data_IF_264593616819
#
_entry.id   IF_264593616819
#
_cell.length_a   1.000
_cell.length_b   1.000
_cell.length_c   1.000
_cell.angle_alpha   90.00
_cell.angle_beta   90.00
_cell.angle_gamma   90.00
#
_symmetry.space_group_name_H-M   'P 1'
#
loop_
_entity.id
_entity.type
_entity.pdbx_description
1 polymer ?
#
# COMPACT_ATOMS: atom_id res chain seq x y z
N UNK A 1 -59.91 -7.09 -35.87
CA UNK A 1 -58.30 -7.54 -34.89
C UNK A 1 -57.25 -7.07 -34.96
N UNK A 2 -57.33 -7.04 -33.29
CA UNK A 2 -56.17 -7.19 -32.35
C UNK A 2 -55.23 -5.87 -32.54
N UNK A 3 -54.75 -4.69 -31.57
CA UNK A 3 -53.78 -4.02 -31.18
C UNK A 3 -52.77 -4.42 -30.73
N UNK A 4 -51.56 -3.93 -30.61
CA UNK A 4 -51.31 -2.79 -29.57
C UNK A 4 -50.30 -2.09 -30.07
N UNK A 5 -50.13 -0.25 -30.25
CA UNK A 5 -48.83 0.39 -29.33
C UNK A 5 -47.87 0.29 -29.26
N UNK A 6 -46.81 1.18 -29.40
CA UNK A 6 -45.96 1.99 -29.01
C UNK A 6 -45.83 3.45 -29.83
N UNK A 7 -45.81 4.11 -29.37
CA UNK A 7 -45.60 5.55 -28.96
C UNK A 7 -43.78 5.99 -28.87
N UNK A 8 -43.62 6.78 -29.99
CA UNK A 8 -42.48 7.68 -30.13
C UNK A 8 -41.46 8.00 -28.61
N UNK A 9 -40.13 7.55 -28.58
CA UNK A 9 -38.94 8.28 -27.40
C UNK A 9 -37.93 9.31 -28.47
N UNK A 10 -37.70 10.44 -27.98
CA UNK A 10 -37.07 11.24 -28.35
C UNK A 10 -36.09 11.19 -26.97
N UNK A 11 -34.79 12.01 -27.16
CA UNK A 11 -33.64 11.81 -26.61
C UNK A 11 -33.56 12.63 -25.21
N UNK A 12 -32.47 13.08 -24.24
CA UNK A 12 -31.90 13.44 -23.79
C UNK A 12 -30.22 12.74 -22.87
N UNK A 13 -29.25 13.35 -22.91
CA UNK A 13 -28.47 13.25 -22.15
C UNK A 13 -27.99 12.84 -20.94
N UNK A 14 -27.26 12.05 -20.34
CA UNK A 14 -26.19 11.76 -19.03
C UNK A 14 -25.14 12.66 -18.80
N UNK A 15 -25.00 13.44 -17.56
CA UNK A 15 -24.22 14.16 -17.06
C UNK A 15 -23.65 13.66 -15.89
N UNK A 16 -21.48 13.73 -15.94
CA UNK A 16 -20.74 13.41 -14.85
C UNK A 16 -21.02 13.39 -13.07
N UNK A 17 -20.87 12.12 -13.08
CA UNK A 17 -20.96 11.31 -11.73
C UNK A 17 -19.21 10.94 -11.07
N UNK A 18 -18.23 11.40 -10.95
CA UNK A 18 -16.97 11.34 -10.10
C UNK A 18 -16.00 12.40 -9.66
N UNK A 19 -16.10 12.23 -8.38
CA UNK A 19 -14.83 12.35 -7.60
C UNK A 19 -14.72 11.39 -6.17
N UNK A 20 -13.79 11.07 -5.72
CA UNK A 20 -13.26 10.15 -4.77
C UNK A 20 -11.91 10.47 -4.39
N UNK A 21 -11.25 10.44 -2.66
CA UNK A 21 -9.99 11.29 -2.64
C UNK A 21 -9.65 10.56 -0.69
N UNK A 22 -8.94 9.92 -0.29
CA UNK A 22 -8.11 8.96 0.26
C UNK A 22 -8.54 8.57 2.54
N UNK A 23 -8.89 7.59 2.64
CA UNK A 23 -9.66 7.77 4.13
C UNK A 23 -8.68 7.42 5.34
N UNK A 24 -7.41 7.25 5.25
CA UNK A 24 -6.46 6.62 6.22
C UNK A 24 -5.47 7.22 6.99
N UNK A 25 -5.56 8.78 6.39
CA UNK A 25 -4.86 9.58 7.54
C UNK A 25 -5.61 10.22 8.68
N UNK A 26 -6.48 9.50 9.18
CA UNK A 26 -7.31 9.95 10.29
C UNK A 26 -6.87 10.02 12.02
N UNK A 27 -6.59 8.12 11.98
CA UNK A 27 -6.93 7.86 13.42
C UNK A 27 -6.11 7.25 13.97
N UNK A 28 -5.12 7.45 15.17
CA UNK A 28 -4.36 6.76 15.54
C UNK A 28 -4.56 6.29 16.99
N UNK A 29 -5.49 5.41 17.57
CA UNK A 29 -5.37 4.23 18.35
C UNK A 29 -6.85 3.36 18.02
N UNK A 30 -6.61 2.24 17.95
CA UNK A 30 -7.98 0.91 18.08
C UNK A 30 -7.90 0.21 16.56
N UNK A 31 -6.68 0.46 15.68
CA UNK A 31 -6.91 -0.97 14.94
C UNK A 31 -6.21 -1.80 14.90
N UNK A 32 -7.07 -2.84 15.26
CA UNK A 32 -6.86 -4.53 15.64
C UNK A 32 -6.81 -5.05 14.35
N UNK A 33 -5.32 -5.59 13.46
CA UNK A 33 -5.63 -6.52 12.62
C UNK A 33 -6.09 -8.18 13.13
N UNK A 34 -6.96 -8.44 12.79
CA UNK A 34 -7.85 -9.56 13.01
C UNK A 34 -7.49 -10.69 11.23
N UNK A 35 -6.43 -11.67 11.86
CA UNK A 35 -6.08 -11.86 10.73
C UNK A 35 -6.82 -13.35 10.71
N UNK A 36 -7.19 -13.99 11.74
CA UNK A 36 -7.62 -14.92 12.04
C UNK A 36 -9.52 -15.21 11.28
N UNK A 37 -9.38 -15.95 10.45
CA UNK A 37 -11.31 -16.74 10.11
C UNK A 37 -11.63 -16.82 10.89
N UNK A 38 -12.92 -16.70 10.67
CA UNK A 38 -13.85 -17.28 11.82
C UNK A 38 -13.91 -18.32 11.39
N UNK A 39 -14.00 -19.29 10.54
CA UNK A 39 -13.67 -20.48 10.12
C UNK A 39 -12.60 -21.06 9.36
N UNK A 40 -12.23 -21.74 10.28
CA UNK A 40 -10.29 -22.43 10.17
C UNK A 40 -10.42 -22.73 8.72
N UNK A 41 -9.23 -22.54 8.21
CA UNK A 41 -9.10 -23.29 6.91
C UNK A 41 -7.67 -23.65 6.66
N UNK A 42 -7.85 -25.15 6.15
CA UNK A 42 -6.36 -25.53 6.17
C UNK A 42 -5.59 -25.70 4.42
N UNK A 43 -4.48 -25.60 4.22
CA UNK A 43 -4.19 -25.25 3.15
C UNK A 43 -4.72 -26.35 1.63
N UNK A 44 -4.93 -27.63 2.48
CA UNK A 44 -5.39 -28.93 1.60
C UNK A 44 -6.75 -28.81 1.27
N UNK A 45 -7.64 -27.55 2.27
CA UNK A 45 -8.59 -27.80 1.29
C UNK A 45 -9.56 -26.94 0.19
N UNK A 46 -10.59 -27.47 -0.60
CA UNK A 46 -10.83 -26.92 -1.46
C UNK A 46 -11.36 -25.31 -1.52
N UNK A 47 -11.23 -24.80 -2.71
CA UNK A 47 -11.59 -23.58 -3.57
C UNK A 47 -12.57 -23.00 -2.66
N UNK A 48 -13.95 -23.63 -2.78
CA UNK A 48 -15.07 -23.38 -2.55
C UNK A 48 -14.99 -23.20 -0.93
N UNK A 49 -14.31 -24.12 -0.16
CA UNK A 49 -14.54 -24.16 1.22
C UNK A 49 -13.62 -22.99 1.68
N UNK A 50 -12.78 -22.39 1.06
CA UNK A 50 -11.71 -21.11 1.44
C UNK A 50 -12.75 -19.85 1.20
N UNK A 51 -13.49 -20.10 -0.18
CA UNK A 51 -14.45 -18.97 -0.20
C UNK A 51 -15.48 -18.78 0.34
N UNK A 52 -16.06 -19.82 0.95
CA UNK A 52 -17.18 -19.95 1.85
C UNK A 52 -16.41 -19.35 3.66
N UNK A 53 -15.62 -19.47 3.99
CA UNK A 53 -14.92 -19.12 4.85
C UNK A 53 -14.66 -17.49 4.50
N UNK A 54 -13.84 -17.13 3.97
CA UNK A 54 -14.21 -15.49 3.14
C UNK A 54 -15.36 -14.94 3.45
N UNK A 55 -16.27 -15.58 3.00
CA UNK A 55 -17.59 -14.91 2.64
C UNK A 55 -18.13 -14.70 4.36
N UNK A 56 -18.11 -15.92 5.35
CA UNK A 56 -18.66 -15.43 6.74
C UNK A 56 -17.82 -14.80 7.39
N UNK A 57 -16.42 -14.37 7.15
CA UNK A 57 -15.45 -13.38 8.02
C UNK A 57 -16.02 -11.76 7.35
N UNK A 58 -16.56 -11.67 6.16
CA UNK A 58 -17.14 -10.49 5.93
C UNK A 58 -18.51 -10.25 6.39
N UNK A 59 -19.11 -11.26 6.51
CA UNK A 59 -20.55 -11.08 7.36
C UNK A 59 -20.49 -10.79 8.51
N UNK A 60 -18.90 -10.83 9.44
CA UNK A 60 -19.06 -10.99 10.74
C UNK A 60 -18.36 -9.95 11.06
N UNK A 61 -18.06 -9.09 10.05
CA UNK A 61 -17.75 -7.61 10.52
C UNK A 61 -18.74 -6.53 11.01
N UNK A 62 -18.08 -5.86 12.06
CA UNK A 62 -19.04 -4.89 13.18
C UNK A 62 -20.45 -4.30 12.36
N UNK A 63 -20.89 -4.19 12.80
CA UNK A 63 -22.25 -3.12 12.77
C UNK A 63 -21.86 -2.05 12.05
N UNK A 64 -23.12 -1.36 11.06
CA UNK A 64 -22.46 -0.65 10.27
C UNK A 64 -22.09 0.88 10.44
N UNK A 65 -21.47 1.95 10.30
CA UNK A 65 -21.07 2.79 10.62
C UNK A 65 -21.76 3.68 10.52
N UNK A 66 -22.84 3.94 9.84
CA UNK A 66 -24.27 4.80 9.63
C UNK A 66 -25.97 3.49 9.52
N UNK A 67 -26.72 4.08 10.53
CA UNK A 67 -27.76 3.98 10.10
C UNK A 67 -28.95 4.55 9.80
N UNK A 68 -29.41 4.59 8.82
CA UNK A 68 -30.87 5.59 8.68
C UNK A 68 -32.26 4.70 9.02
N UNK A 69 -32.86 5.72 9.78
CA UNK A 69 -34.28 5.25 9.86
C UNK A 69 -35.48 6.27 9.44
N UNK A 70 -36.07 5.88 8.26
CA UNK A 70 -36.73 6.11 7.46
C UNK A 70 -38.40 6.33 9.11
N UNK A 71 -39.00 7.21 9.07
CA UNK A 71 -40.56 7.57 9.81
C UNK A 71 -41.49 6.72 8.57
N UNK A 72 -41.13 6.28 7.89
CA UNK A 72 -42.11 5.76 6.89
C UNK A 72 -43.71 6.43 6.84
N UNK A 73 -44.31 7.57 6.87
CA UNK A 73 -45.03 7.89 7.07
C UNK A 73 -45.48 9.09 7.00
N UNK A 74 -46.47 9.28 5.88
CA UNK A 74 -47.36 10.23 6.14
C UNK A 74 -48.06 10.72 6.96
N UNK A 75 -48.29 10.58 7.75
CA UNK A 75 -49.54 10.85 8.74
C UNK A 75 -48.62 11.50 10.37
N UNK A 76 -47.44 11.58 10.37
CA UNK A 76 -46.70 11.44 11.93
C UNK A 76 -45.97 13.04 12.29
N UNK A 77 -45.65 13.75 10.98
CA UNK A 77 -44.77 15.17 11.28
C UNK A 77 -45.66 16.11 10.83
N UNK A 78 -46.20 16.63 12.01
CA UNK A 78 -47.05 18.52 11.78
C UNK A 78 -46.55 19.33 10.35
N UNK A 79 -45.60 18.87 9.25
CA UNK A 79 -45.61 19.67 8.33
C UNK A 79 -45.59 19.20 6.72
N UNK A 80 -45.93 17.99 6.09
CA UNK A 80 -45.97 17.74 4.62
C UNK A 80 -44.95 17.27 3.97
N UNK A 81 -44.31 16.61 5.37
CA UNK A 81 -42.39 16.18 4.96
C UNK A 81 -41.95 14.27 5.09
N UNK A 82 -41.30 14.34 4.32
CA UNK A 82 -40.75 12.54 4.40
C UNK A 82 -39.15 13.26 5.08
N UNK A 83 -39.29 12.11 6.47
CA UNK A 83 -38.23 12.37 7.40
C UNK A 83 -37.33 10.95 7.51
N UNK A 84 -35.70 11.02 7.95
CA UNK A 84 -34.89 10.50 8.14
C UNK A 84 -34.22 10.40 9.67
N UNK A 85 -34.07 9.70 10.09
CA UNK A 85 -32.75 9.68 11.20
C UNK A 85 -31.84 8.83 10.68
N UNK A 86 -30.84 9.51 10.90
CA UNK A 86 -29.14 9.20 10.47
C UNK A 86 -28.75 9.08 12.08
N UNK A 87 -28.19 7.71 12.28
CA UNK A 87 -27.60 7.55 13.38
C UNK A 87 -25.84 7.10 12.80
N UNK A 88 -24.90 8.31 12.96
CA UNK A 88 -23.28 8.48 13.14
C UNK A 88 -23.20 7.44 14.03
N UNK A 89 -23.10 6.29 13.98
CA UNK A 89 -22.59 5.30 15.32
C UNK A 89 -20.96 5.83 15.82
N UNK A 90 -20.10 5.85 14.99
CA UNK A 90 -19.20 6.19 15.23
C UNK A 90 -18.70 7.94 15.70
N UNK A 91 -19.70 8.43 15.00
CA UNK A 91 -19.49 10.34 15.25
C UNK A 91 -20.69 10.27 16.98
N UNK A 92 -21.39 8.91 17.39
CA UNK A 92 -22.09 9.36 18.71
C UNK A 92 -23.12 10.56 18.22
N UNK A 93 -23.55 11.00 17.09
CA UNK A 93 -24.22 11.91 16.25
C UNK A 93 -25.20 11.02 15.91
N UNK A 94 -26.77 12.05 16.08
CA UNK A 94 -27.48 11.95 15.68
C UNK A 94 -28.31 12.85 14.39
N UNK A 95 -28.83 13.05 13.22
CA UNK A 95 -29.14 13.86 12.34
C UNK A 95 -30.16 13.19 11.87
N UNK A 96 -31.27 14.68 11.52
CA UNK A 96 -32.64 14.37 11.29
C UNK A 96 -32.67 14.98 9.91
N UNK A 97 -32.89 14.72 8.65
CA UNK A 97 -33.46 15.31 7.25
C UNK A 97 -34.80 15.25 7.40
N UNK A 98 -35.17 16.13 6.41
CA UNK A 98 -36.72 16.34 5.89
C UNK A 98 -37.12 17.49 5.31
N UNK A 99 -37.58 16.63 4.18
CA UNK A 99 -38.21 16.83 2.63
C UNK A 99 -39.40 17.22 2.40
N UNK A 100 -39.86 18.20 1.84
CA UNK A 100 -41.28 17.64 1.16
C UNK A 100 -41.34 16.96 0.20
N UNK A 101 -42.34 15.60 0.19
CA UNK A 101 -42.30 14.44 -0.60
C UNK A 101 -44.04 14.92 -1.03
N UNK A 102 -44.79 16.08 -1.15
CA UNK A 102 -46.05 15.97 -1.81
C UNK A 102 -47.27 16.17 -0.76
N UNK A 103 -48.25 17.42 -1.39
CA UNK A 103 -49.42 17.54 -0.83
C UNK A 103 -50.34 15.69 -0.58
N UNK A 104 -50.06 15.30 -1.83
CA UNK A 104 -50.48 13.75 -2.00
C UNK A 104 -49.14 13.33 -2.52
N UNK A 105 -48.99 12.19 -1.56
CA UNK A 105 -48.19 10.86 -1.78
C UNK A 105 -48.30 10.01 -1.42
N UNK A 106 -47.81 9.00 -1.42
CA UNK A 106 -47.68 6.89 -1.39
C UNK A 106 -46.75 7.08 -0.17
N UNK A 107 -47.16 6.27 0.26
CA UNK A 107 -45.96 5.84 1.65
C UNK A 107 -44.52 5.52 0.73
N UNK A 108 -44.40 4.74 -0.15
CA UNK A 108 -43.29 4.47 -0.60
C UNK A 108 -42.90 6.05 -1.70
N UNK A 109 -43.76 6.51 -1.78
CA UNK A 109 -43.16 8.10 -2.21
C UNK A 109 -42.10 9.02 -0.69
N UNK A 110 -42.79 8.65 0.14
CA UNK A 110 -42.35 9.72 1.35
C UNK A 110 -40.90 9.03 1.72
N UNK A 111 -40.84 7.20 1.86
CA UNK A 111 -39.78 6.71 2.12
C UNK A 111 -38.86 7.08 1.36
N UNK A 112 -38.78 6.75 -0.05
CA UNK A 112 -37.80 6.73 -1.11
C UNK A 112 -37.54 8.47 -1.16
N UNK A 113 -38.21 9.17 -0.55
CA UNK A 113 -37.63 10.89 -0.89
C UNK A 113 -36.99 10.83 0.89
N UNK A 114 -37.29 10.42 1.99
CA UNK A 114 -36.56 10.25 2.86
C UNK A 114 -35.51 9.52 2.93
N UNK A 115 -34.95 8.60 2.52
CA UNK A 115 -33.57 8.31 1.91
C UNK A 115 -32.96 8.86 1.14
N UNK A 116 -33.29 9.63 0.12
CA UNK A 116 -32.83 9.72 -0.93
C UNK A 116 -32.02 11.24 -0.04
N UNK A 117 -32.88 11.83 0.46
CA UNK A 117 -32.04 13.26 1.30
C UNK A 117 -30.97 12.79 2.75
N UNK A 118 -31.17 11.59 2.79
CA UNK A 118 -30.79 10.92 4.26
C UNK A 118 -28.97 10.34 3.37
N UNK A 119 -29.40 9.29 2.47
CA UNK A 119 -28.28 9.18 1.42
C UNK A 119 -27.29 10.69 0.68
N UNK A 120 -28.44 11.82 0.81
CA UNK A 120 -27.40 13.08 0.17
C UNK A 120 -27.01 13.57 1.39
N UNK A 121 -27.22 14.01 3.02
CA UNK A 121 -26.83 14.07 4.20
C UNK A 121 -25.21 13.42 3.90
N UNK A 122 -25.51 12.21 4.06
CA UNK A 122 -23.70 11.01 4.15
C UNK A 122 -23.30 11.85 2.95
N UNK A 123 -23.59 12.01 1.98
CA UNK A 123 -22.85 12.22 0.52
C UNK A 123 -22.04 13.72 0.95
N UNK A 124 -23.01 14.34 1.68
CA UNK A 124 -22.86 15.76 1.68
C UNK A 124 -21.21 15.78 2.78
N UNK A 125 -21.06 14.68 3.68
CA UNK A 125 -19.92 14.99 4.77
C UNK A 125 -19.02 15.63 3.61
N UNK A 126 -17.80 16.20 4.47
CA UNK A 126 -16.88 17.09 3.46
C UNK A 126 -16.25 15.94 2.80
N UNK A 127 -15.00 16.09 1.88
CA UNK A 127 -14.17 14.80 1.10
C UNK A 127 -13.24 14.92 2.38
N UNK A 128 -13.17 13.74 2.75
CA UNK A 128 -12.14 13.04 3.82
C UNK A 128 -13.10 11.89 4.59
N UNK A 129 -14.02 11.71 4.85
CA UNK A 129 -14.81 10.36 4.99
C UNK A 129 -15.58 9.84 4.38
N UNK A 130 -14.86 9.28 3.36
CA UNK A 130 -14.85 8.00 2.31
C UNK A 130 -14.09 7.76 0.97
N UNK A 131 -12.70 7.84 1.10
CA UNK A 131 -11.68 8.61 0.74
C UNK A 131 -10.69 7.74 -0.24
N UNK A 132 -10.40 7.86 -1.28
CA UNK A 132 -9.37 7.35 -2.18
C UNK A 132 -7.63 7.20 -2.12
N UNK A 133 -6.98 6.35 -1.54
CA UNK A 133 -5.20 7.03 -1.10
C UNK A 133 -4.63 6.58 -1.83
N UNK A 134 -3.62 7.84 -1.98
CA UNK A 134 -2.29 7.61 -2.92
C UNK A 134 -1.45 6.79 -2.06
N UNK A 135 -1.28 5.56 -3.38
CA UNK A 135 -0.16 5.08 -2.79
C UNK A 135 1.19 4.90 -3.19
N UNK A 136 2.68 4.96 -2.93
CA UNK A 136 3.69 4.72 -3.77
C UNK A 136 3.80 3.99 -4.68
N UNK A 137 3.32 2.94 -4.59
CA UNK A 137 3.70 1.48 -5.46
C UNK A 137 1.76 1.07 -5.49
N UNK A 138 1.38 0.39 -6.26
CA UNK A 138 0.51 -0.35 -6.64
C UNK A 138 0.70 -2.30 -6.46
N UNK A 139 0.16 -2.72 -6.03
CA UNK A 139 -0.19 -4.54 -5.73
C UNK A 139 0.36 -4.75 -7.51
N UNK A 140 -0.14 -4.05 -7.96
CA UNK A 140 0.19 -4.64 -9.51
C UNK A 140 -1.51 -5.88 -10.42
N UNK A 141 -1.78 -6.40 -9.59
CA UNK A 141 -2.32 -7.69 -10.51
C UNK A 141 -3.82 -7.06 -10.62
N UNK A 142 -4.21 -5.86 -10.02
CA UNK A 142 -5.66 -5.34 -9.92
C UNK A 142 -5.58 -3.59 -10.12
N UNK A 143 -5.94 -2.74 -11.22
CA UNK A 143 -6.25 -2.06 -11.17
C UNK A 143 -6.92 -1.00 -12.36
N UNK A 144 -7.08 -0.06 -12.44
CA UNK A 144 -7.70 0.65 -13.51
C UNK A 144 -6.70 1.56 -13.48
N UNK A 145 -7.04 1.93 -15.23
CA UNK A 145 -6.24 3.04 -16.05
C UNK A 145 -6.85 3.18 -17.12
N UNK A 146 -7.32 4.52 -17.38
CA UNK A 146 -7.33 5.13 -18.91
C UNK A 146 -6.59 4.13 -19.35
N UNK A 147 -7.15 3.91 -21.03
CA UNK A 147 -6.28 3.00 -21.88
C UNK A 147 -5.50 4.00 -22.88
N UNK A 148 -6.38 5.09 -23.16
CA UNK A 148 -5.48 6.58 -23.99
C UNK A 148 -4.06 6.56 -23.26
N UNK A 149 -3.96 6.90 -21.08
CA UNK A 149 -3.40 6.99 -20.61
C UNK A 149 -2.12 6.17 -20.35
N UNK A 150 -2.75 4.59 -20.42
CA UNK A 150 -1.62 3.64 -20.32
C UNK A 150 -0.54 3.72 -22.01
N UNK A 151 -1.62 3.88 -22.57
CA UNK A 151 -0.52 4.13 -24.13
C UNK A 151 0.40 5.43 -24.12
N UNK A 152 -0.14 6.45 -23.54
CA UNK A 152 0.41 7.60 -23.63
C UNK A 152 1.44 7.58 -23.05
N UNK A 153 1.61 6.40 -21.60
CA UNK A 153 2.76 6.44 -20.49
C UNK A 153 3.66 5.17 -21.21
N UNK A 154 3.12 4.71 -22.62
CA UNK A 154 4.45 3.74 -22.92
C UNK A 154 4.16 2.29 -23.01
N UNK A 155 3.09 2.17 -22.43
CA UNK A 155 2.78 0.24 -21.93
C UNK A 155 3.36 -0.10 -21.08
N UNK A 156 3.57 -1.43 -20.90
CA UNK A 156 4.56 -2.16 -20.06
C UNK A 156 5.88 -2.35 -21.01
N UNK A 157 6.96 -2.43 -19.60
CA UNK A 157 7.98 -2.55 -20.77
C UNK A 157 8.16 -3.81 -21.28
N UNK A 158 8.28 -3.95 -22.67
CA UNK A 158 8.72 -5.26 -23.30
C UNK A 158 9.64 -5.81 -23.10
N UNK A 159 10.56 -5.40 -21.95
CA UNK A 159 11.96 -6.42 -22.32
C UNK A 159 11.81 -6.87 -20.80
N UNK A 160 10.46 -6.85 -20.28
CA UNK A 160 10.36 -7.47 -19.22
C UNK A 160 10.11 -9.02 -19.70
N UNK A 161 10.55 -9.89 -18.21
CA UNK A 161 10.10 -11.24 -18.75
C UNK A 161 9.49 -11.86 -17.79
N UNK A 162 7.93 -12.75 -17.95
CA UNK A 162 7.36 -13.73 -17.37
C UNK A 162 6.68 -13.13 -16.11
N UNK A 163 7.44 -12.36 -14.93
CA UNK A 163 6.82 -12.13 -14.09
C UNK A 163 7.67 -11.44 -12.75
N UNK A 164 7.03 -10.16 -12.39
CA UNK A 164 7.61 -9.50 -11.17
C UNK A 164 8.34 -8.32 -11.78
N UNK A 165 7.73 -6.82 -10.71
CA UNK A 165 8.85 -5.65 -10.72
C UNK A 165 8.16 -4.88 -11.97
N UNK A 166 6.99 -5.42 -12.87
CA UNK A 166 6.44 -4.77 -13.83
C UNK A 166 5.36 -3.55 -12.74
N UNK A 167 4.94 -3.82 -11.54
CA UNK A 167 3.75 -3.21 -10.62
C UNK A 167 4.90 -1.89 -10.37
N UNK A 168 5.82 -2.36 -9.74
CA UNK A 168 7.01 -1.22 -9.37
C UNK A 168 7.28 -0.05 -10.44
N UNK A 169 7.79 -0.70 -11.64
CA UNK A 169 8.18 -0.39 -13.16
C UNK A 169 6.77 0.82 -13.15
N UNK A 170 5.74 0.47 -13.39
CA UNK A 170 4.65 0.80 -13.91
C UNK A 170 4.19 2.13 -12.53
N UNK A 171 4.30 1.92 -11.26
CA UNK A 171 4.12 3.34 -10.11
C UNK A 171 4.93 4.03 -10.19
N UNK A 172 6.38 3.94 -10.19
CA UNK A 172 7.53 4.49 -10.71
C UNK A 172 7.51 5.65 -11.66
N UNK A 173 6.89 5.15 -12.85
CA UNK A 173 6.99 5.86 -13.79
C UNK A 173 5.84 6.81 -13.77
N UNK A 174 4.74 6.23 -13.41
CA UNK A 174 3.54 7.24 -13.06
C UNK A 174 3.54 8.24 -12.64
N UNK A 175 4.01 7.83 -11.39
CA UNK A 175 4.84 9.41 -10.12
C UNK A 175 5.46 10.06 -10.90
N UNK A 176 6.65 9.82 -11.30
CA UNK A 176 7.51 10.52 -11.61
C UNK A 176 7.22 11.50 -12.76
N UNK A 177 6.27 10.42 -14.06
CA UNK A 177 5.62 11.67 -15.02
C UNK A 177 4.32 12.14 -15.03
N UNK A 178 4.27 12.80 -13.80
CA UNK A 178 3.01 13.23 -13.71
C UNK A 178 1.41 13.02 -13.15
N UNK A 179 1.40 11.31 -13.07
CA UNK A 179 0.23 10.80 -12.56
C UNK A 179 0.48 10.53 -11.29
N UNK A 180 -0.63 9.94 -10.78
CA UNK A 180 -0.90 9.58 -9.13
C UNK A 180 -1.24 8.17 -8.99
N UNK A 181 -0.58 7.08 -8.23
CA UNK A 181 -1.51 5.92 -8.62
C UNK A 181 -2.21 6.00 -7.16
N UNK A 182 -3.45 5.23 -6.64
CA UNK A 182 -4.84 5.42 -6.01
C UNK A 182 -5.03 4.11 -5.59
N UNK A 183 -5.69 4.26 -4.28
CA UNK A 183 -6.10 2.55 -3.58
C UNK A 183 -7.05 2.73 -3.23
N UNK A 184 -8.75 2.88 -3.63
CA UNK A 184 -10.31 3.29 -3.75
C UNK A 184 -11.00 1.69 -2.38
N UNK A 185 -10.50 2.46 -1.45
CA UNK A 185 -11.41 1.35 -0.32
C UNK A 185 -12.91 0.84 -0.27
N UNK A 186 -13.95 1.96 -1.41
CA UNK A 186 -14.82 1.55 -1.70
C UNK A 186 -15.22 1.01 -3.08
N UNK A 187 -13.99 0.31 -3.57
CA UNK A 187 -13.74 -0.52 -4.83
C UNK A 187 -13.16 -1.81 -4.16
N UNK A 188 -13.75 -2.61 -3.68
CA UNK A 188 -13.33 -4.45 -3.18
C UNK A 188 -13.65 -5.03 -3.92
N UNK A 189 -12.21 -5.56 -4.02
CA UNK A 189 -11.57 -7.17 -5.02
C UNK A 189 -11.20 -8.39 -4.37
N UNK A 190 -11.80 -9.20 -3.83
CA UNK A 190 -11.18 -10.29 -3.40
C UNK A 190 -9.95 -11.22 -3.76
N UNK A 191 -8.31 -11.48 -3.59
CA UNK A 191 -7.71 -11.55 -4.45
C UNK A 191 -6.97 -13.01 -3.16
N UNK A 192 -6.96 -14.19 -3.66
CA UNK A 192 -6.93 -15.51 -3.02
C UNK A 192 -5.11 -15.19 -3.44
N UNK A 193 -4.35 -14.68 -1.85
CA UNK A 193 -2.82 -14.97 -2.06
C UNK A 193 -2.66 -16.71 -1.70
N UNK A 194 -1.14 -16.48 -2.38
CA UNK A 194 -0.61 -18.06 -2.86
C UNK A 194 1.09 -18.17 -2.06
N UNK A 195 0.75 -18.70 -1.15
CA UNK A 195 2.55 -19.32 -0.49
C UNK A 195 3.40 -18.86 -1.68
N UNK A 196 3.07 -19.62 -2.70
CA UNK A 196 3.95 -19.92 -4.30
C UNK A 196 3.68 -20.01 -5.29
N UNK A 197 4.23 -19.71 -6.36
CA UNK A 197 3.74 -19.84 -7.93
C UNK A 197 3.95 -21.36 -8.17
N UNK A 198 2.25 -21.56 -8.69
CA UNK A 198 1.99 -22.60 -9.48
C UNK A 198 2.60 -23.48 -10.30
N UNK A 199 3.35 -22.33 -10.91
CA UNK A 199 3.84 -22.50 -12.63
C UNK A 199 5.14 -22.80 -12.42
N UNK A 200 5.60 -23.53 -13.55
CA UNK A 200 7.17 -23.40 -13.75
C UNK A 200 7.55 -22.67 -15.04
N UNK A 201 8.85 -21.60 -14.55
CA UNK A 201 9.26 -20.64 -15.26
C UNK A 201 10.04 -21.63 -16.65
N UNK A 202 10.09 -21.38 -17.35
CA UNK A 202 10.24 -22.23 -19.29
C UNK A 202 11.78 -22.01 -19.10
N UNK A 203 12.46 -21.38 -18.10
CA UNK A 203 13.91 -20.69 -17.87
C UNK A 203 14.39 -20.73 -17.06
N UNK A 204 15.56 -21.15 -16.92
CA UNK A 204 16.74 -21.24 -15.90
C UNK A 204 17.56 -20.08 -14.94
N UNK A 205 16.74 -19.21 -15.46
CA UNK A 205 17.54 -17.69 -14.67
C UNK A 205 16.84 -16.90 -13.43
N UNK A 206 16.81 -15.94 -13.25
CA UNK A 206 16.00 -15.38 -12.19
C UNK A 206 15.60 -14.09 -12.66
N UNK A 207 14.62 -14.18 -13.36
CA UNK A 207 13.69 -13.11 -14.15
C UNK A 207 13.29 -11.98 -13.18
N UNK A 208 12.96 -12.27 -11.82
CA UNK A 208 12.86 -10.72 -11.43
C UNK A 208 13.61 -10.07 -11.06
N UNK A 209 15.04 -11.10 -10.76
CA UNK A 209 16.13 -9.91 -10.68
C UNK A 209 16.81 -9.14 -11.88
N UNK A 210 16.79 -9.47 -13.38
CA UNK A 210 16.47 -8.90 -14.46
C UNK A 210 15.72 -7.87 -14.84
N UNK A 211 14.41 -8.11 -14.25
CA UNK A 211 12.75 -7.17 -14.52
C UNK A 211 13.65 -5.73 -13.57
N UNK A 212 14.21 -6.30 -12.26
CA UNK A 212 14.23 -5.09 -11.03
C UNK A 212 15.75 -4.36 -11.35
N UNK A 213 16.70 -5.30 -12.28
CA UNK A 213 17.89 -4.11 -12.74
C UNK A 213 17.26 -3.09 -14.17
N UNK A 214 16.27 -3.47 -14.89
CA UNK A 214 15.67 -2.81 -15.68
C UNK A 214 15.11 -1.38 -14.85
N UNK A 215 14.44 -1.94 -13.95
CA UNK A 215 13.59 -0.54 -13.04
C UNK A 215 14.88 -0.09 -12.62
N UNK A 216 15.53 -0.42 -12.02
CA UNK A 216 16.96 0.11 -11.66
C UNK A 216 17.46 1.27 -12.17
N UNK A 217 17.78 0.85 -13.59
CA UNK A 217 18.66 1.36 -14.58
C UNK A 217 17.85 2.71 -15.19
N UNK A 218 16.31 2.24 -15.43
CA UNK A 218 15.50 3.66 -15.87
C UNK A 218 15.15 4.82 -15.17
N UNK A 219 14.94 4.39 -13.87
CA UNK A 219 13.65 4.93 -12.60
C UNK A 219 14.24 5.28 -11.34
N UNK A 220 15.50 4.58 -11.42
CA UNK A 220 15.99 5.05 -9.75
C UNK A 220 17.59 5.41 -9.81
N UNK A 221 17.36 6.31 -10.89
CA UNK A 221 19.30 7.00 -10.90
C UNK A 221 20.29 6.54 -9.91
N UNK A 222 20.87 7.46 -9.46
CA UNK A 222 21.65 7.02 -8.52
C UNK A 222 21.28 6.63 -7.18
N UNK A 223 20.17 5.85 -6.82
CA UNK A 223 19.50 5.14 -6.21
C UNK A 223 19.70 3.88 -6.46
N UNK A 224 19.90 3.36 -7.68
CA UNK A 224 19.72 1.81 -8.20
C UNK A 224 21.21 1.36 -7.24
N UNK A 225 21.84 2.28 -6.92
CA UNK A 225 23.19 1.72 -5.71
C UNK A 225 22.23 1.06 -4.71
N UNK A 226 20.85 1.38 -4.19
CA UNK A 226 20.75 0.83 -3.33
C UNK A 226 20.10 -0.98 -3.78
N UNK A 227 19.51 -0.78 -4.74
CA UNK A 227 18.93 -2.09 -5.30
C UNK A 227 20.76 -2.99 -5.50
N UNK A 228 21.72 -2.60 -5.66
CA UNK A 228 22.51 -3.36 -6.27
C UNK A 228 23.21 -4.00 -4.97
N UNK A 229 23.15 -3.32 -3.49
CA UNK A 229 23.49 -3.53 -2.02
C UNK A 229 23.45 -5.07 -1.97
N UNK A 230 21.88 -5.76 -2.55
CA UNK A 230 21.50 -6.89 -2.43
C UNK A 230 22.34 -8.34 -3.17
N UNK A 231 23.22 -7.67 -3.87
CA UNK A 231 23.52 -8.25 -4.82
C UNK A 231 25.48 -9.02 -4.98
N UNK A 232 25.94 -10.42 -4.70
CA UNK A 232 27.32 -9.96 -4.97
C UNK A 232 28.05 -9.54 -6.45
N UNK A 233 28.95 -9.24 -6.35
CA UNK A 233 29.65 -8.16 -7.43
C UNK A 233 29.76 -9.75 -9.00
N UNK A 234 29.47 -10.69 -8.23
CA UNK A 234 29.72 -11.99 -9.14
C UNK A 234 27.96 -12.65 -9.69
N UNK A 235 27.12 -11.74 -8.90
CA UNK A 235 25.82 -12.29 -9.26
C UNK A 235 24.86 -11.07 -9.57
N UNK A 236 25.28 -9.82 -10.04
CA UNK A 236 25.09 -8.24 -10.23
C UNK A 236 23.59 -8.87 -11.78
N UNK A 237 22.39 -8.58 -11.26
CA UNK A 237 21.66 -8.77 -12.83
C UNK A 237 22.01 -7.34 -13.62
N UNK A 238 22.09 -7.99 -14.76
CA UNK A 238 22.03 -7.29 -16.10
C UNK A 238 20.82 -6.66 -16.12
N UNK A 239 20.25 -5.51 -16.57
CA UNK A 239 19.32 -4.90 -16.99
C UNK A 239 19.33 -5.54 -18.43
N UNK A 240 19.92 -5.56 -19.36
CA UNK A 240 20.17 -5.23 -21.08
C UNK A 240 19.99 -3.92 -21.53
N UNK A 241 19.01 -4.24 -22.37
CA UNK A 241 18.91 -2.87 -23.17
C UNK A 241 17.82 -2.29 -23.23
N UNK A 242 17.90 -0.88 -22.30
CA UNK A 242 16.84 -0.52 -21.70
C UNK A 242 16.32 1.30 -22.97
N UNK A 243 17.19 1.31 -23.73
CA UNK A 243 17.44 2.24 -24.66
C UNK A 243 16.04 3.25 -24.58
N UNK A 244 14.87 2.69 -25.46
CA UNK A 244 13.08 2.95 -25.55
C UNK A 244 12.90 3.38 -24.68
N UNK A 245 13.27 2.64 -23.06
CA UNK A 245 12.55 3.20 -22.30
C UNK A 245 12.84 4.41 -21.02
N UNK A 246 14.20 4.56 -21.91
CA UNK A 246 15.13 6.10 -21.52
C UNK A 246 14.35 7.19 -21.92
N UNK A 247 14.42 7.30 -23.35
CA UNK A 247 14.12 8.03 -24.27
C UNK A 247 12.35 8.66 -23.43
N UNK A 248 11.56 7.19 -23.42
CA UNK A 248 10.31 7.55 -23.46
C UNK A 248 9.99 8.15 -22.06
N UNK A 249 11.25 8.40 -21.14
CA UNK A 249 11.27 8.95 -19.70
C UNK A 249 11.78 10.48 -19.91
N UNK A 250 12.40 10.81 -20.52
CA UNK A 250 13.15 11.84 -21.38
C UNK A 250 12.28 12.56 -22.45
N UNK A 251 10.98 12.19 -23.23
CA UNK A 251 10.03 12.52 -23.69
C UNK A 251 9.24 12.93 -23.08
N UNK A 252 8.57 12.28 -21.64
CA UNK A 252 7.47 12.41 -21.10
C UNK A 252 8.00 13.30 -20.17
N UNK A 253 9.23 14.02 -20.05
CA UNK A 253 9.93 15.14 -19.05
C UNK A 253 9.87 14.62 -17.46
N UNK A 254 9.91 13.29 -17.31
CA UNK A 254 9.55 12.84 -15.91
C UNK A 254 10.50 13.66 -14.59
N UNK A 255 10.20 13.65 -14.02
CA UNK A 255 10.90 14.36 -12.76
C UNK A 255 11.88 12.58 -12.39
N UNK A 256 13.10 13.02 -11.09
CA UNK A 256 14.04 12.52 -11.06
C UNK A 256 13.82 11.34 -9.91
N UNK A 257 14.22 10.44 -9.52
CA UNK A 257 14.47 9.47 -8.12
C UNK A 257 14.36 9.43 -7.13
N UNK A 258 14.91 11.18 -6.32
CA UNK A 258 15.17 12.28 -5.38
C UNK A 258 13.87 12.76 -5.71
N UNK A 259 13.40 13.27 -6.53
CA UNK A 259 11.69 13.95 -5.97
C UNK A 259 10.53 12.95 -5.62
N UNK A 260 10.84 11.86 -6.43
CA UNK A 260 9.68 11.00 -5.96
C UNK A 260 10.00 10.44 -4.69
N UNK A 261 10.81 10.20 -3.99
CA UNK A 261 11.40 9.89 -2.87
C UNK A 261 11.25 11.02 -1.76
N UNK A 262 11.42 12.84 -2.30
CA UNK A 262 10.89 13.56 -1.57
C UNK A 262 9.53 13.96 -1.46
N UNK A 263 8.96 14.16 -2.16
CA UNK A 263 7.31 14.02 -2.77
C UNK A 263 6.39 12.65 -2.46
N UNK A 264 6.74 11.70 -3.32
CA UNK A 264 5.58 10.18 -3.22
C UNK A 264 5.77 9.34 -1.90
N UNK A 265 7.11 9.05 -1.63
CA UNK A 265 7.36 8.54 -0.49
C UNK A 265 8.43 9.47 0.62
N UNK A 266 8.37 10.41 1.29
CA UNK A 266 9.23 11.25 2.11
C UNK A 266 10.19 9.97 3.33
N UNK A 267 9.05 9.03 3.49
CA UNK A 267 9.23 8.46 5.33
C UNK A 267 10.36 7.14 4.61
N UNK A 268 10.00 7.27 3.47
CA UNK A 268 11.34 6.25 3.06
C UNK A 268 13.26 6.63 3.36
N UNK A 269 13.29 5.79 4.33
CA UNK A 269 15.02 5.70 4.70
C UNK A 269 15.93 5.75 3.82
N UNK A 270 16.71 6.54 3.22
CA UNK A 270 17.96 6.67 2.51
C UNK A 270 18.86 6.22 3.41
N UNK A 271 19.93 5.00 2.66
CA UNK A 271 20.78 4.60 3.71
C UNK A 271 21.72 5.58 4.34
N UNK A 272 22.29 6.14 3.24
CA UNK A 272 23.51 6.97 3.59
C UNK A 272 23.44 8.81 3.35
N UNK A 273 21.95 9.26 2.78
CA UNK A 273 21.54 10.37 3.52
C UNK A 273 20.77 10.92 4.91
N UNK A 274 21.23 12.29 5.19
CA UNK A 274 20.69 12.86 6.26
C UNK A 274 21.32 12.09 8.21
N UNK A 275 22.10 10.98 7.59
CA UNK A 275 23.11 10.42 8.70
C UNK A 275 24.21 10.92 9.13
N UNK A 276 24.82 9.69 10.49
CA UNK A 276 26.14 10.85 11.02
C UNK A 276 26.67 9.81 10.32
N UNK A 277 26.62 8.14 9.94
CA UNK A 277 27.04 7.48 8.84
C UNK A 277 26.84 6.62 8.42
N UNK A 278 27.05 5.97 7.03
CA UNK A 278 27.16 4.36 6.86
C UNK A 278 27.68 3.71 5.98
N UNK A 279 27.58 2.22 5.74
CA UNK A 279 28.47 1.71 4.87
C UNK A 279 28.90 0.47 6.21
N UNK A 280 29.98 -0.35 6.10
CA UNK A 280 30.78 -1.29 6.87
C UNK A 280 31.15 -1.01 7.89
N UNK A 281 30.81 -1.39 9.69
CA UNK A 281 31.61 -1.57 10.60
C UNK A 281 32.76 -2.47 10.74
N UNK A 282 33.88 -2.36 10.59
CA UNK A 282 35.04 -3.09 11.14
C UNK A 282 35.62 -3.01 12.07
N UNK A 283 35.90 -4.13 12.53
CA UNK A 283 36.58 -4.52 14.05
C UNK A 283 37.68 -3.81 13.72
N UNK A 284 37.99 -3.46 15.13
CA UNK A 284 39.49 -2.40 15.27
C UNK A 284 40.48 -3.55 15.62
N UNK A 285 40.43 -4.55 16.58
CA UNK A 285 40.55 -5.72 16.99
C UNK A 285 41.02 -6.68 15.53
N UNK A 286 40.20 -6.43 14.71
CA UNK A 286 40.39 -7.79 13.39
C UNK A 286 40.47 -6.81 12.51
N UNK A 287 41.00 -6.22 11.52
CA UNK A 287 40.60 -5.57 10.57
C UNK A 287 39.81 -6.40 9.66
N UNK A 288 40.25 -8.09 9.15
CA UNK A 288 39.32 -8.75 8.17
C UNK A 288 37.57 -9.20 8.48
N UNK A 289 37.07 -8.43 9.52
CA UNK A 289 36.04 -8.95 10.78
C UNK A 289 35.17 -7.60 10.22
N UNK A 290 34.18 -7.22 9.83
CA UNK A 290 32.80 -6.87 9.54
C UNK A 290 31.92 -7.24 10.86
N UNK A 291 30.92 -6.11 11.07
CA UNK A 291 29.31 -6.25 11.97
C UNK A 291 28.88 -6.82 10.48
N UNK A 292 27.88 -7.91 10.63
CA UNK A 292 27.17 -8.14 9.59
C UNK A 292 25.72 -8.97 10.38
N UNK A 293 24.55 -8.72 9.59
CA UNK A 293 22.83 -9.09 10.17
C UNK A 293 22.76 -10.60 9.78
N UNK A 294 23.46 -11.56 11.12
CA UNK A 294 22.89 -12.57 11.11
C UNK A 294 21.40 -13.33 11.44
N UNK A 295 21.10 -14.13 10.68
CA UNK A 295 19.75 -14.87 11.01
C UNK A 295 19.79 -16.22 11.42
N UNK A 296 19.42 -16.30 13.01
CA UNK A 296 19.36 -17.31 13.76
C UNK A 296 17.58 -17.21 14.23
N UNK A 297 17.32 -18.73 14.49
CA UNK A 297 15.66 -18.78 14.42
C UNK A 297 15.00 -18.09 13.97
N UNK A 298 15.31 -17.44 13.07
CA UNK A 298 14.09 -16.32 12.82
C UNK A 298 14.78 -15.06 13.15
N UNK A 299 15.46 -14.54 14.06
CA UNK A 299 15.79 -13.35 14.45
C UNK A 299 16.79 -13.03 13.91
N UNK A 300 17.14 -11.50 13.54
CA UNK A 300 18.13 -10.81 13.62
C UNK A 300 19.18 -10.17 14.11
N UNK A 301 20.33 -10.65 14.22
CA UNK A 301 21.43 -10.36 15.28
C UNK A 301 22.17 -9.61 14.82
N UNK A 302 22.87 -8.92 15.32
CA UNK A 302 24.60 -8.30 15.06
C UNK A 302 25.46 -9.49 15.27
N UNK A 303 26.04 -9.36 14.13
CA UNK A 303 27.34 -10.49 14.70
C UNK A 303 28.64 -9.76 13.60
N UNK A 304 29.36 -10.62 14.05
CA UNK A 304 30.96 -10.43 13.36
C UNK A 304 31.13 -11.48 12.08
N UNK A 305 31.85 -11.21 10.97
CA UNK A 305 31.60 -11.79 9.57
C UNK A 305 32.77 -11.50 8.51
N UNK A 306 33.49 -12.56 8.43
CA UNK A 306 34.52 -11.59 6.90
C UNK A 306 34.07 -10.73 6.60
N UNK A 307 34.79 -9.89 6.28
CA UNK A 307 34.27 -8.42 5.32
C UNK A 307 33.86 -8.80 3.91
N UNK A 308 32.91 -8.34 3.18
CA UNK A 308 32.96 -8.52 1.92
C UNK A 308 33.49 -7.02 1.08
N UNK A 309 33.83 -7.61 -0.07
CA UNK A 309 34.46 -6.29 -1.35
C UNK A 309 33.27 -7.28 -2.20
N UNK A 310 32.54 -5.96 -3.19
CA UNK A 310 32.28 -5.40 -2.35
C UNK A 310 30.99 -5.11 -1.12
N UNK A 311 30.79 -4.60 -0.61
CA UNK A 311 29.93 -4.46 0.62
C UNK A 311 28.91 -4.64 0.01
N UNK A 312 28.01 -5.92 0.68
CA UNK A 312 26.77 -6.41 0.70
C UNK A 312 25.81 -5.98 1.71
N UNK A 313 24.49 -6.17 1.13
CA UNK A 313 23.31 -5.57 2.29
C UNK A 313 23.24 -5.93 3.93
N UNK A 314 23.93 -7.17 4.11
CA UNK A 314 23.91 -8.08 5.44
C UNK A 314 25.08 -7.37 6.30
N UNK A 315 25.89 -6.45 5.65
CA UNK A 315 27.30 -5.81 6.42
C UNK A 315 26.76 -4.39 6.15
N UNK A 316 26.21 -3.42 5.44
CA UNK A 316 25.59 -2.41 5.30
C UNK A 316 25.17 -1.75 6.38
N UNK A 317 25.46 -0.69 7.03
CA UNK A 317 24.58 -0.16 8.24
C UNK A 317 24.67 1.28 7.97
N UNK A 318 23.51 1.99 8.76
CA UNK A 318 23.17 3.28 9.01
C UNK A 318 23.16 4.02 10.41
N UNK A 319 24.50 4.76 10.84
CA UNK A 319 24.62 5.10 12.03
C UNK A 319 23.48 6.62 11.92
N UNK A 320 22.22 7.14 12.59
CA UNK A 320 21.00 8.20 12.12
C UNK A 320 21.62 8.56 13.17
N UNK A 321 20.85 10.01 12.69
CA UNK A 321 21.32 11.25 13.54
C UNK A 321 20.97 11.52 15.17
N UNK A 322 19.86 10.51 15.21
CA UNK A 322 19.10 10.19 16.88
C UNK A 322 19.84 8.66 17.71
N UNK A 323 21.68 8.61 16.92
CA UNK A 323 22.04 7.68 17.79
C UNK A 323 21.72 5.71 17.48
N UNK A 324 20.78 5.57 16.06
CA UNK A 324 19.95 4.53 15.89
C UNK A 324 21.14 3.89 14.96
N UNK A 325 21.70 2.26 15.72
CA UNK A 325 22.61 1.84 14.62
C UNK A 325 21.67 0.44 13.99
N UNK A 326 21.17 1.40 12.63
CA UNK A 326 19.66 0.41 11.99
C UNK A 326 20.44 -0.23 10.44
N UNK A 327 19.64 -1.48 9.63
CA UNK A 327 19.77 -1.69 8.16
C UNK A 327 17.75 -1.40 8.24
N UNK A 328 17.21 -0.46 7.25
CA UNK A 328 16.34 0.24 6.96
C UNK A 328 15.44 -0.08 7.99
N UNK A 329 14.62 -0.25 8.30
CA UNK A 329 13.58 -0.65 9.56
C UNK A 329 13.73 -0.49 10.68
N UNK A 330 14.72 -1.82 10.93
CA UNK A 330 15.66 -2.35 12.04
C UNK A 330 16.60 -1.46 12.77
N UNK A 331 16.21 -1.51 14.60
CA UNK A 331 17.56 -0.93 14.92
C UNK A 331 18.35 -2.20 15.85
N UNK A 332 19.35 -2.02 16.02
CA UNK A 332 19.96 -3.01 17.30
C UNK A 332 20.00 -2.19 18.16
N UNK A 333 19.45 -3.72 19.30
CA UNK A 333 19.23 -3.62 20.77
C UNK A 333 20.67 -3.58 21.38
N UNK A 334 20.84 -2.67 22.56
CA UNK A 334 21.95 -2.87 23.52
C UNK A 334 21.30 -4.12 24.51
N UNK A 335 22.20 -5.04 24.87
CA UNK A 335 22.00 -5.67 26.00
C UNK A 335 20.80 -6.89 25.98
N UNK A 336 21.02 -7.57 24.71
CA UNK A 336 20.24 -9.04 24.18
C UNK A 336 21.24 -10.25 24.60
N UNK A 337 20.48 -11.12 25.25
CA UNK A 337 20.95 -12.40 25.25
C UNK A 337 21.18 -13.23 24.38
N UNK A 338 22.35 -13.59 23.34
CA UNK A 338 22.73 -14.65 22.82
C UNK A 338 22.07 -16.29 22.66
N UNK A 339 21.70 -16.39 21.75
CA UNK A 339 21.26 -18.14 21.08
C UNK A 339 22.03 -18.98 22.25
N UNK A 340 23.31 -18.91 22.67
CA UNK A 340 23.80 -19.32 23.71
C UNK A 340 24.37 -19.12 24.92
N UNK A 341 24.36 -19.84 26.06
CA UNK A 341 24.48 -19.18 27.77
C UNK A 341 26.00 -18.85 27.46
N UNK A 342 25.78 -17.08 27.93
CA UNK A 342 26.71 -16.63 28.45
C UNK A 342 27.30 -15.91 26.82
N UNK A 343 26.58 -15.66 26.02
CA UNK A 343 26.77 -15.15 24.91
C UNK A 343 25.72 -13.55 25.24
N UNK A 344 26.26 -12.57 24.53
CA UNK A 344 25.28 -11.36 24.43
C UNK A 344 25.74 -10.97 22.89
N UNK A 345 24.63 -10.76 22.30
CA UNK A 345 24.55 -10.05 20.99
C UNK A 345 23.47 -9.26 20.74
N UNK A 346 23.72 -8.04 19.68
CA UNK A 346 22.74 -6.73 19.51
C UNK A 346 21.50 -7.54 18.94
N UNK A 347 20.45 -7.72 19.59
CA UNK A 347 18.90 -8.08 18.16
C UNK A 347 18.83 -7.15 17.66
N UNK A 348 18.44 -7.26 16.52
CA UNK A 348 17.80 -6.57 15.49
C UNK A 348 16.14 -6.19 15.69
N UNK A 349 15.52 -5.37 15.52
CA UNK A 349 14.08 -4.86 15.72
C UNK A 349 13.19 -3.88 15.49
N UNK A 350 12.42 -3.84 15.22
CA UNK A 350 12.04 -2.15 14.33
C UNK A 350 12.41 -0.99 14.83
N UNK A 351 12.73 -0.04 14.64
CA UNK A 351 13.26 1.17 15.14
C UNK A 351 12.11 1.95 15.89
N UNK A 352 12.03 2.49 17.48
CA UNK A 352 11.38 2.70 18.48
C UNK A 352 11.61 4.59 18.11
N UNK A 353 9.78 4.88 17.52
CA UNK A 353 9.55 6.22 17.65
C UNK A 353 10.06 7.17 18.82
N UNK A 354 10.36 6.39 20.03
CA UNK A 354 10.49 7.10 21.29
C UNK A 354 11.95 7.29 21.40
N UNK A 355 13.06 7.14 20.85
CA UNK A 355 14.21 6.27 21.10
C UNK A 355 14.58 6.02 22.08
N UNK A 356 13.88 4.58 22.32
CA UNK A 356 14.20 3.79 23.64
C UNK A 356 16.02 4.00 23.71
N UNK A 357 16.52 4.26 25.08
CA UNK A 357 17.93 4.05 25.76
C UNK A 357 18.30 2.87 24.94
N UNK A 358 17.85 1.56 24.78
CA UNK A 358 18.44 0.51 24.26
C UNK A 358 19.02 0.15 22.91
N UNK A 359 18.32 1.59 21.77
CA UNK A 359 18.10 1.50 20.79
C UNK A 359 19.70 2.94 20.65
N UNK A 360 20.32 3.35 21.75
CA UNK A 360 20.84 4.43 21.42
C UNK A 360 22.31 3.86 21.48
N UNK A 361 23.08 4.15 20.03
CA UNK A 361 24.35 3.66 19.84
C UNK A 361 25.47 5.03 19.84
N UNK A 362 26.49 5.41 20.39
CA UNK A 362 27.58 6.35 20.09
C UNK A 362 28.23 6.15 19.57
N UNK A 363 29.19 6.80 18.43
CA UNK A 363 30.39 6.46 17.70
C UNK A 363 31.01 7.33 18.34
N UNK A 364 32.17 7.07 19.24
CA UNK A 364 33.15 8.04 19.50
C UNK A 364 34.24 8.70 18.62
N UNK A 365 34.17 8.13 17.24
CA UNK A 365 35.16 8.89 16.56
C UNK A 365 36.79 7.90 16.80
N UNK A 366 36.76 7.21 16.72
CA UNK A 366 38.27 6.68 17.61
C UNK A 366 38.26 5.39 15.95
#
# INVERSE_FOLDING_TARGET
MDRPLESEFESIQGSAFYSCDPPWLGHRSGITFRVDLPVATRRSDPPAVHREAALRAIAELPHPDVTIWSDGSARGGRNRAAQALIQFHHLNREETVRAPAGAVCSSLRAELTAMREAFAAVAGLEDGELASTKSPVMSGGLYAISREYFWHLGGYDTGMDVYGGENLELSFRTWQCGGVVETLPCSRVGHIFRDFHPYSFPFSGNPLAANMARIAAVWMDEYSRYFYLHYRHTEMPEAGDVTARRELREQLQCHSFRWYLDNVYPNKMRLDEDVLASGQVRSALRPDLCIDTLVIDRQIFLGLNSCTQPVVSGQYLTLSKRGELRREDNCAYAGGAGPHAGTVMAPMAPCTIKGSEQQQWIYDGQ
#
